data_IF_452167435641
#
_entry.id   IF_452167435641
#
_cell.length_a   1.000
_cell.length_b   1.000
_cell.length_c   1.000
_cell.angle_alpha   90.00
_cell.angle_beta   90.00
_cell.angle_gamma   90.00
#
_symmetry.space_group_name_H-M   'P 1'
#
loop_
_entity.id
_entity.type
_entity.pdbx_description
1 polymer ?
#
# COMPACT_ATOMS: atom_id res chain seq x y z
N UNK A 1 7.76 3.84 6.35
CA UNK A 1 6.82 4.06 6.85
C UNK A 1 6.17 2.87 7.68
N UNK A 2 5.92 2.30 8.55
CA UNK A 2 5.51 0.87 9.32
C UNK A 2 4.40 0.70 9.70
N UNK A 3 3.58 0.07 8.98
CA UNK A 3 2.03 0.16 9.44
C UNK A 3 1.64 -1.50 9.95
N UNK A 4 1.00 -1.46 10.58
CA UNK A 4 0.43 -2.78 11.71
C UNK A 4 -1.37 -3.33 10.81
N UNK A 5 -1.05 -4.56 10.30
CA UNK A 5 -2.08 -4.61 9.87
C UNK A 5 -2.92 -6.27 10.54
N UNK A 6 -4.10 -5.65 11.18
CA UNK A 6 -5.04 -7.18 11.57
C UNK A 6 -5.58 -7.62 10.51
N UNK A 7 -5.37 -8.81 10.67
CA UNK A 7 -6.24 -10.30 9.61
C UNK A 7 -6.62 -10.41 10.59
N UNK A 8 -8.11 -10.81 10.10
CA UNK A 8 -8.57 -11.87 11.23
C UNK A 8 -9.04 -13.24 10.80
N UNK A 9 -8.18 -13.25 9.86
CA UNK A 9 -8.00 -15.35 9.44
C UNK A 9 -6.96 -15.62 9.74
N UNK A 10 -5.33 -15.16 10.45
CA UNK A 10 -4.77 -16.23 10.47
C UNK A 10 -3.78 -15.87 12.16
N UNK A 11 -4.38 -16.79 13.23
CA UNK A 11 -3.86 -17.27 14.01
C UNK A 11 -2.28 -18.25 13.41
N UNK A 12 -1.43 -17.24 12.72
CA UNK A 12 -0.52 -18.55 12.37
C UNK A 12 0.62 -18.45 13.66
N UNK A 13 0.09 -19.16 15.01
CA UNK A 13 1.03 -19.44 15.68
C UNK A 13 1.88 -20.46 15.54
N UNK A 14 3.31 -20.35 14.49
CA UNK A 14 4.37 -20.73 14.43
C UNK A 14 5.35 -20.51 15.45
N UNK A 15 5.41 -21.57 16.47
CA UNK A 15 6.85 -21.22 17.92
C UNK A 15 5.92 -20.04 18.84
N UNK A 16 4.45 -20.06 19.26
CA UNK A 16 4.10 -19.18 20.11
C UNK A 16 4.63 -17.57 20.17
N UNK A 17 4.98 -17.28 19.01
CA UNK A 17 5.48 -15.91 19.01
C UNK A 17 4.71 -15.52 17.69
N UNK A 18 3.59 -14.19 17.91
CA UNK A 18 2.47 -13.31 17.10
C UNK A 18 3.13 -12.74 15.85
N UNK A 19 3.24 -13.66 14.96
CA UNK A 19 3.86 -13.35 13.75
C UNK A 19 2.97 -11.87 13.26
N UNK A 20 3.49 -10.85 13.38
CA UNK A 20 3.01 -9.44 13.24
C UNK A 20 3.04 -9.11 11.93
N UNK A 21 2.22 -9.49 10.28
CA UNK A 21 2.46 -8.92 9.74
C UNK A 21 2.84 -7.02 9.54
N UNK A 22 4.12 -7.04 9.46
CA UNK A 22 4.49 -5.44 9.23
C UNK A 22 4.38 -5.15 7.28
N UNK A 23 3.65 -4.36 7.23
CA UNK A 23 3.54 -3.68 6.22
C UNK A 23 4.19 -2.34 5.80
N UNK A 24 4.43 -2.23 4.67
CA UNK A 24 4.90 -0.62 4.25
C UNK A 24 3.93 -0.20 3.12
N UNK A 25 3.69 0.88 3.43
CA UNK A 25 2.77 1.88 2.78
C UNK A 25 3.63 3.02 2.24
N UNK A 26 3.36 3.39 0.85
CA UNK A 26 3.91 4.61 -0.15
C UNK A 26 2.83 5.86 -0.18
N UNK A 27 3.28 6.67 -0.25
CA UNK A 27 1.84 7.68 -1.05
C UNK A 27 3.03 8.94 -2.08
N UNK A 28 2.44 8.82 -3.04
CA UNK A 28 2.84 9.07 -4.00
C UNK A 28 1.56 10.17 -4.90
N UNK A 29 2.27 11.26 -5.04
CA UNK A 29 1.34 12.78 -5.70
C UNK A 29 1.20 12.32 -7.19
N UNK A 30 0.08 12.29 -7.76
CA UNK A 30 0.23 11.91 -9.20
C UNK A 30 -0.77 12.83 -10.06
N UNK A 31 -0.24 13.43 -11.45
CA UNK A 31 -1.04 14.25 -12.44
C UNK A 31 -2.75 13.79 -12.43
N UNK A 32 -3.83 14.07 -12.25
CA UNK A 32 -5.06 13.48 -12.32
C UNK A 32 -5.11 12.50 -14.08
N UNK A 33 -4.54 13.02 -14.91
CA UNK A 33 -4.72 12.49 -15.95
C UNK A 33 -3.52 11.24 -16.16
N UNK A 34 -2.44 10.67 -15.23
CA UNK A 34 -1.98 9.66 -14.86
C UNK A 34 -2.27 8.38 -14.08
N UNK A 35 -3.65 8.61 -13.24
CA UNK A 35 -3.98 8.17 -11.86
C UNK A 35 -4.10 6.67 -12.26
N UNK A 36 -5.31 6.45 -13.50
CA UNK A 36 -5.47 5.08 -14.11
C UNK A 36 -4.16 4.53 -14.22
N UNK A 37 -3.05 4.86 -15.17
CA UNK A 37 -2.06 4.21 -15.54
C UNK A 37 -1.18 4.05 -14.18
N UNK A 38 -0.74 4.60 -13.36
CA UNK A 38 0.05 4.37 -12.17
C UNK A 38 -0.97 2.63 -11.51
N UNK A 39 -1.83 3.64 -11.00
CA UNK A 39 -2.77 2.52 -10.40
C UNK A 39 -2.75 1.23 -10.96
N UNK A 40 -3.29 1.04 -12.26
CA UNK A 40 -3.07 -0.23 -12.94
C UNK A 40 -1.64 -1.09 -12.87
N UNK A 41 -0.42 -0.21 -13.19
CA UNK A 41 0.92 -0.87 -13.31
C UNK A 41 0.84 -1.05 -11.73
N UNK A 42 0.51 -0.22 -10.48
CA UNK A 42 0.86 -0.55 -9.52
C UNK A 42 0.02 -2.10 -8.69
N UNK A 43 -1.39 -2.16 -9.26
CA UNK A 43 -1.87 -3.30 -9.12
C UNK A 43 -1.46 -4.50 -9.66
N UNK A 44 -0.73 -4.20 -11.22
CA UNK A 44 -0.49 -5.43 -11.34
C UNK A 44 1.05 -5.85 -10.94
N UNK A 45 1.39 -5.04 -10.22
CA UNK A 45 3.22 -5.51 -9.81
C UNK A 45 2.78 -6.01 -8.47
N UNK A 46 1.92 -5.72 -7.53
CA UNK A 46 1.40 -5.75 -5.83
C UNK A 46 0.41 -6.05 -5.56
N UNK A 47 -1.35 -6.01 -6.54
CA UNK A 47 -2.29 -6.15 -6.56
C UNK A 47 -2.90 -7.43 -5.20
N UNK A 48 -3.71 -7.57 -5.16
CA UNK A 48 -4.59 -8.57 -4.29
C UNK A 48 -3.88 -10.15 -4.67
N UNK A 49 -4.04 -10.77 -6.05
CA UNK A 49 -3.42 -11.22 -6.30
C UNK A 49 -1.96 -11.69 -6.41
N UNK A 50 -1.54 -10.80 -6.63
CA UNK A 50 0.16 -11.45 -6.15
C UNK A 50 0.71 -11.88 -4.51
N UNK A 51 1.90 -12.14 -4.68
CA UNK A 51 2.39 -12.98 -3.48
C UNK A 51 2.37 -11.54 -2.28
N UNK A 52 2.22 -10.03 -2.62
CA UNK A 52 2.32 -9.04 -1.86
C UNK A 52 1.23 -8.61 -1.46
N UNK A 53 0.14 -9.39 -2.05
CA UNK A 53 -1.42 -8.91 -1.48
C UNK A 53 -1.78 -7.56 -0.69
N UNK A 54 -1.41 -6.66 -2.06
CA UNK A 54 -1.51 -5.50 -2.11
C UNK A 54 -2.36 -4.61 -2.30
N UNK A 55 -2.68 -3.17 -1.57
CA UNK A 55 -3.93 -2.71 -1.78
C UNK A 55 -3.39 -1.07 -2.21
N UNK A 56 -4.04 -0.50 -3.15
CA UNK A 56 -3.98 0.38 -4.09
C UNK A 56 -5.24 1.47 -4.05
N UNK A 57 -5.15 2.64 -3.38
CA UNK A 57 -6.23 3.39 -3.33
C UNK A 57 -6.00 4.76 -3.66
N UNK A 58 -6.51 5.51 -4.43
CA UNK A 58 -6.44 7.37 -4.79
C UNK A 58 -7.44 8.25 -4.08
N UNK A 59 -7.00 9.52 -3.23
CA UNK A 59 -7.63 10.06 -2.86
C UNK A 59 -7.36 11.09 -3.79
N UNK A 60 -8.33 12.21 -4.02
CA UNK A 60 -8.14 13.65 -4.47
C UNK A 60 -7.56 14.49 -3.85
N UNK A 61 -6.46 15.53 -3.89
CA UNK A 61 -5.70 16.31 -3.60
C UNK A 61 -6.10 18.07 -4.21
N UNK A 62 -6.64 18.68 -3.34
CA UNK A 62 -6.45 20.05 -3.99
C UNK A 62 -5.34 20.84 -4.60
N UNK A 63 -4.40 20.95 -3.41
CA UNK A 63 -3.36 22.08 -3.63
C UNK A 63 -2.29 20.75 -2.87
N UNK A 64 -1.10 20.82 -3.21
CA UNK A 64 0.39 20.31 -3.29
C UNK A 64 1.42 21.31 -3.39
N UNK A 65 2.31 21.57 -2.21
CA UNK A 65 3.53 21.91 -1.70
C UNK A 65 4.84 21.56 -1.93
N UNK A 66 5.18 21.90 -2.82
CA UNK A 66 7.23 21.45 -2.50
C UNK A 66 7.63 22.53 -1.46
N UNK A 67 8.98 21.18 -1.06
CA UNK A 67 9.83 22.15 -0.24
C UNK A 67 11.47 22.47 -1.12
N UNK A 68 11.77 23.59 -1.74
CA UNK A 68 12.62 24.03 -2.69
C UNK A 68 13.75 24.22 -1.62
N UNK A 69 14.83 22.98 -2.10
CA UNK A 69 16.46 22.45 -1.72
C UNK A 69 17.05 23.46 -2.36
#
# INVERSE_FOLDING_TARGET
MNGRRRNSERIQQLFGISVQDEQDFVMIIVPKVRKTEVMSAISAACGTQTGAHGVVISLPIDDALGLEG
#
